data_IF_660664245967
#
_entry.id   IF_660664245967
#
_cell.length_a   1.000
_cell.length_b   1.000
_cell.length_c   1.000
_cell.angle_alpha   90.00
_cell.angle_beta   90.00
_cell.angle_gamma   90.00
#
_symmetry.space_group_name_H-M   'P 1'
#
loop_
_entity.id
_entity.type
_entity.pdbx_description
1 polymer ?
#
# COMPACT_ATOMS: atom_id res chain seq x y z
N UNK A 1 -43.60 20.82 -3.57
CA UNK A 1 -42.52 20.10 -4.40
C UNK A 1 -40.98 20.02 -3.15
N UNK A 2 -40.67 18.77 -2.82
CA UNK A 2 -39.34 19.32 -2.60
C UNK A 2 -38.00 19.00 -3.07
N UNK A 3 -36.95 19.68 -2.90
CA UNK A 3 -35.75 19.67 -3.98
C UNK A 3 -34.96 18.56 -2.94
N UNK A 4 -35.03 17.63 -4.00
CA UNK A 4 -33.57 16.86 -3.69
C UNK A 4 -32.08 17.36 -4.17
N UNK A 5 -31.16 17.33 -3.22
CA UNK A 5 -29.96 17.89 -2.60
C UNK A 5 -29.41 16.46 -1.79
N UNK A 6 -29.19 15.73 -2.01
CA UNK A 6 -29.09 14.06 -1.66
C UNK A 6 -28.04 13.80 -1.64
N UNK A 7 -27.23 14.17 -2.52
CA UNK A 7 -25.98 14.05 -3.55
C UNK A 7 -24.96 15.04 -3.47
N UNK A 8 -24.33 15.17 -2.50
CA UNK A 8 -22.82 16.60 -2.46
C UNK A 8 -21.56 15.90 -1.60
N UNK A 9 -20.79 15.44 -2.52
CA UNK A 9 -19.83 14.89 -1.66
C UNK A 9 -18.90 13.76 -1.99
N UNK A 10 -18.92 13.34 -3.02
CA UNK A 10 -18.09 12.02 -3.32
C UNK A 10 -16.76 12.48 -3.60
N UNK A 11 -16.05 12.11 -2.67
CA UNK A 11 -13.97 12.54 -2.93
C UNK A 11 -14.17 12.32 -4.00
N UNK A 12 -13.59 13.10 -5.09
CA UNK A 12 -12.56 12.90 -6.33
C UNK A 12 -11.13 12.62 -5.88
N UNK A 13 -11.09 11.16 -5.73
CA UNK A 13 -9.95 10.67 -5.76
C UNK A 13 -9.17 10.66 -6.76
N UNK A 14 -7.87 11.92 -7.06
CA UNK A 14 -7.21 12.37 -8.02
C UNK A 14 -7.04 10.49 -8.58
N UNK A 15 -7.21 10.61 -9.58
CA UNK A 15 -5.99 9.74 -10.28
C UNK A 15 -4.74 9.83 -10.13
N UNK A 16 -3.78 9.45 -9.15
CA UNK A 16 -2.42 9.80 -9.34
C UNK A 16 -2.41 8.30 -9.59
N UNK A 17 -1.19 8.46 -10.71
CA UNK A 17 -1.26 7.30 -11.45
C UNK A 17 -1.28 6.02 -10.85
N UNK A 18 -2.76 5.29 -10.73
CA UNK A 18 -2.61 3.90 -10.47
C UNK A 18 -1.87 3.04 -11.27
N UNK A 19 -0.81 2.36 -11.06
CA UNK A 19 0.44 1.32 -11.58
C UNK A 19 -0.29 -0.39 -11.87
N UNK A 20 -0.44 -0.18 -13.37
CA UNK A 20 -1.24 -1.43 -13.46
C UNK A 20 0.56 -2.49 -13.72
N UNK A 21 0.97 -2.29 -13.15
CA UNK A 21 3.15 -2.97 -13.54
C UNK A 21 2.55 -4.15 -12.49
N UNK A 22 3.40 -4.54 -12.44
CA UNK A 22 3.70 -6.16 -11.54
C UNK A 22 4.95 -5.76 -10.71
N UNK A 23 5.35 -4.69 -11.59
CA UNK A 23 6.54 -3.81 -10.16
C UNK A 23 6.57 -3.11 -9.10
N UNK A 24 7.13 -3.63 -8.42
CA UNK A 24 7.20 -2.53 -6.84
C UNK A 24 8.09 -0.93 -7.63
N UNK A 25 6.64 -0.43 -7.37
CA UNK A 25 7.21 1.18 -7.98
C UNK A 25 7.33 1.81 -6.62
N UNK A 26 9.22 2.06 -5.61
CA UNK A 26 8.42 3.15 -4.87
C UNK A 26 7.87 4.51 -4.99
N UNK A 27 7.28 5.19 -4.26
CA UNK A 27 6.61 6.28 -4.20
C UNK A 27 4.53 6.01 -4.95
N UNK A 28 4.58 5.08 -5.46
CA UNK A 28 3.60 4.80 -6.36
C UNK A 28 2.08 3.21 -5.10
N UNK A 29 1.58 4.81 -5.35
CA UNK A 29 0.38 3.66 -4.91
C UNK A 29 -0.26 2.11 -5.55
N UNK A 30 -0.34 1.05 -5.52
CA UNK A 30 -0.78 0.22 -6.28
C UNK A 30 -2.23 0.33 -6.30
N UNK A 31 -2.95 0.19 -7.39
CA UNK A 31 -4.12 0.76 -8.23
C UNK A 31 -5.37 -0.71 -6.81
N UNK A 32 -4.92 -1.56 -6.48
CA UNK A 32 -5.36 -2.29 -5.25
C UNK A 32 -4.94 -2.12 -4.01
N UNK A 33 -6.14 -2.69 -3.40
CA UNK A 33 -5.46 -1.96 -1.50
C UNK A 33 -4.92 -3.63 -1.10
N UNK A 34 -5.32 -5.32 -1.98
CA UNK A 34 -4.53 -6.13 -1.68
C UNK A 34 -3.71 -6.58 -2.85
N UNK A 35 -2.44 -6.46 -2.94
CA UNK A 35 -1.26 -6.85 -3.75
C UNK A 35 0.05 -7.79 -3.72
N UNK A 36 0.15 -8.59 -4.37
CA UNK A 36 1.40 -9.16 -4.67
C UNK A 36 2.30 -9.17 -4.98
N UNK A 37 3.70 -9.22 -4.89
CA UNK A 37 4.65 -9.03 -5.73
C UNK A 37 5.36 -10.35 -6.33
N UNK A 38 6.28 -10.53 -7.03
CA UNK A 38 7.42 -11.05 -7.25
C UNK A 38 8.38 -10.81 -6.90
N UNK A 39 9.37 -11.41 -6.05
CA UNK A 39 10.65 -11.17 -5.49
C UNK A 39 12.04 -10.71 -6.92
N UNK A 40 11.51 -10.84 -8.06
CA UNK A 40 12.30 -10.68 -9.09
C UNK A 40 11.58 -9.19 -9.72
N UNK A 41 10.48 -8.64 -9.21
CA UNK A 41 9.65 -7.58 -9.52
C UNK A 41 10.02 -6.59 -8.36
N UNK A 42 10.84 -6.75 -7.26
CA UNK A 42 11.07 -5.90 -6.48
C UNK A 42 12.11 -5.09 -6.32
N UNK A 43 13.05 -3.93 -6.77
CA UNK A 43 14.00 -3.94 -7.21
C UNK A 43 14.93 -3.00 -6.02
N UNK A 44 14.09 -3.14 -5.01
CA UNK A 44 14.97 -1.93 -3.93
C UNK A 44 15.95 -2.92 -3.80
N UNK A 45 17.29 -2.35 -3.65
CA UNK A 45 18.27 -2.98 -3.19
C UNK A 45 18.83 -3.52 -1.82
N UNK A 46 18.01 -3.70 -0.91
CA UNK A 46 17.89 -3.72 0.28
C UNK A 46 16.96 -5.12 0.34
N UNK A 47 16.23 -5.32 -0.46
CA UNK A 47 15.34 -6.95 -0.84
C UNK A 47 16.28 -7.65 -1.62
N UNK A 48 16.91 -7.15 -2.93
CA UNK A 48 18.00 -7.71 -3.32
C UNK A 48 19.09 -8.52 -2.59
N UNK A 49 19.67 -7.82 -1.80
CA UNK A 49 20.87 -8.41 -0.84
C UNK A 49 19.88 -9.34 0.18
N UNK A 50 19.36 -9.06 0.56
CA UNK A 50 18.68 -9.64 1.34
C UNK A 50 18.11 -11.38 0.98
N UNK A 51 17.40 -10.87 -0.19
CA UNK A 51 17.09 -12.42 -1.14
C UNK A 51 18.51 -13.49 -1.42
N UNK A 52 19.54 -12.77 -2.03
CA UNK A 52 21.00 -12.85 -2.36
C UNK A 52 21.49 -13.80 -1.15
N UNK A 53 21.63 -13.49 0.27
CA UNK A 53 22.48 -13.36 1.23
C UNK A 53 21.05 -14.71 1.90
N UNK A 54 20.44 -14.88 2.14
CA UNK A 54 19.49 -15.84 2.52
C UNK A 54 18.99 -16.67 2.09
N UNK A 55 18.96 -17.19 0.21
CA UNK A 55 18.83 -18.17 -0.12
C UNK A 55 19.81 -19.73 0.48
N UNK A 56 18.49 -20.71 0.19
CA UNK A 56 18.99 -21.53 0.70
C UNK A 56 19.60 -23.07 -0.51
N UNK A 57 20.42 -23.08 -1.11
CA UNK A 57 21.03 -23.68 -2.06
C UNK A 57 21.04 -25.20 -1.72
N UNK A 58 21.29 -25.46 -0.40
CA UNK A 58 21.35 -27.27 -0.27
C UNK A 58 19.96 -27.85 -0.04
N UNK A 59 18.82 -27.16 0.28
CA UNK A 59 17.48 -27.59 -0.26
C UNK A 59 17.23 -28.42 -1.43
N UNK A 60 16.62 -29.87 -1.11
CA UNK A 60 16.10 -30.07 -2.76
C UNK A 60 14.63 -30.03 -3.18
N UNK A 61 14.06 -29.69 -1.90
CA UNK A 61 12.34 -29.01 -2.29
C UNK A 61 12.11 -27.51 -1.49
N UNK A 62 11.35 -26.87 -2.08
CA UNK A 62 10.68 -25.79 -1.44
C UNK A 62 10.01 -25.66 -0.39
N UNK A 63 10.55 -24.93 1.07
CA UNK A 63 9.61 -24.28 2.31
C UNK A 63 8.28 -24.43 1.38
N UNK A 64 6.97 -24.76 2.18
CA UNK A 64 5.45 -24.33 2.27
C UNK A 64 5.72 -23.05 2.54
N UNK A 65 6.23 -22.06 3.30
CA UNK A 65 5.71 -21.15 3.81
C UNK A 65 6.95 -20.04 3.55
N UNK A 66 8.27 -20.10 3.41
CA UNK A 66 9.50 -19.13 3.03
C UNK A 66 10.26 -19.74 1.39
N UNK A 67 9.56 -20.79 0.66
CA UNK A 67 10.17 -21.17 -0.22
C UNK A 67 11.42 -21.65 -0.31
N UNK A 68 12.40 -20.96 -1.18
CA UNK A 68 14.06 -20.91 -1.45
C UNK A 68 14.81 -20.17 -0.57
N UNK A 69 13.93 -19.58 0.92
CA UNK A 69 14.67 -18.49 1.79
C UNK A 69 14.69 -19.45 2.70
N UNK A 70 15.90 -18.64 3.89
CA UNK A 70 15.46 -19.26 5.11
C UNK A 70 14.36 -18.56 5.99
N UNK A 71 13.67 -19.58 7.09
CA UNK A 71 12.76 -18.94 7.46
C UNK A 71 12.76 -17.77 7.93
N UNK A 72 11.88 -17.12 8.24
CA UNK A 72 11.72 -15.59 8.80
C UNK A 72 12.04 -14.20 7.73
N UNK A 73 12.64 -14.76 6.70
CA UNK A 73 13.31 -14.20 5.33
C UNK A 73 12.16 -13.06 4.62
N UNK A 74 10.78 -13.79 4.51
CA UNK A 74 9.68 -13.50 3.78
C UNK A 74 8.96 -12.47 4.84
N UNK A 75 9.21 -12.72 5.99
CA UNK A 75 8.22 -11.29 6.58
C UNK A 75 9.27 -9.99 7.05
N UNK A 76 10.72 -10.32 7.07
CA UNK A 76 11.88 -9.27 6.86
C UNK A 76 11.36 -8.59 5.85
N UNK A 77 11.73 -9.31 4.00
CA UNK A 77 11.31 -8.87 3.04
C UNK A 77 9.78 -8.13 3.11
N UNK A 78 8.54 -8.61 3.59
CA UNK A 78 7.96 -7.75 3.69
C UNK A 78 8.02 -6.45 4.64
N UNK A 79 8.59 -6.51 5.51
CA UNK A 79 8.77 -5.07 6.60
C UNK A 79 9.62 -4.23 5.64
N UNK A 80 10.47 -4.59 4.91
CA UNK A 80 11.49 -3.42 4.41
C UNK A 80 10.41 -2.88 2.85
N UNK A 81 9.77 -3.79 2.37
CA UNK A 81 8.77 -2.78 1.31
C UNK A 81 7.02 -2.38 2.06
N UNK A 82 7.18 -2.89 3.26
CA UNK A 82 6.23 -1.77 4.35
C UNK A 82 6.78 -0.66 4.38
N UNK A 83 8.08 -0.44 5.05
CA UNK A 83 8.65 0.68 5.56
C UNK A 83 9.02 1.45 4.45
N UNK A 84 9.56 1.15 3.06
CA UNK A 84 9.40 1.96 1.84
C UNK A 84 7.97 2.49 1.35
N UNK A 85 7.18 1.70 1.05
CA UNK A 85 6.32 1.82 1.01
C UNK A 85 5.64 3.76 1.73
N UNK A 86 5.44 3.27 3.10
CA UNK A 86 5.45 4.25 4.35
C UNK A 86 6.08 5.54 4.17
N UNK A 87 7.12 5.34 3.46
CA UNK A 87 8.10 6.52 3.75
C UNK A 87 7.91 7.08 2.09
N UNK A 88 7.36 6.64 0.68
CA UNK A 88 7.72 7.24 -0.11
C UNK A 88 6.10 7.59 -0.58
N UNK A 89 4.98 7.08 -0.19
CA UNK A 89 3.97 7.03 -0.24
C UNK A 89 3.02 8.28 0.25
N UNK A 90 3.30 9.40 0.41
CA UNK A 90 2.28 10.04 1.21
C UNK A 90 1.18 9.77 2.22
N UNK A 91 1.19 9.65 2.96
CA UNK A 91 -0.41 9.49 3.72
C UNK A 91 -0.78 10.85 2.97
N UNK A 92 -1.92 10.22 2.35
CA UNK A 92 -2.99 11.20 1.58
C UNK A 92 -3.68 11.76 3.18
N UNK A 93 -3.07 12.96 2.71
CA UNK A 93 -3.76 13.70 4.29
C UNK A 93 -5.25 13.87 4.39
N UNK A 94 -5.77 13.18 5.75
CA UNK A 94 -7.17 13.36 6.00
C UNK A 94 -8.03 14.45 5.51
N UNK A 95 -9.14 13.67 5.06
CA UNK A 95 -10.07 14.42 4.37
C UNK A 95 -10.54 15.69 5.14
N UNK A 96 -9.99 17.13 4.47
CA UNK A 96 -9.98 18.07 5.79
C UNK A 96 -11.90 18.29 5.82
N UNK A 97 -12.34 18.11 6.81
CA UNK A 97 -13.76 18.46 7.41
C UNK A 97 -13.68 19.68 6.98
N UNK A 98 -14.13 20.44 6.11
CA UNK A 98 -14.41 21.20 5.28
C UNK A 98 -15.83 21.56 6.67
N UNK A 99 -15.75 22.67 7.39
CA UNK A 99 -17.02 23.29 8.05
C UNK A 99 -17.64 23.67 7.65
N UNK A 100 -19.01 23.40 7.38
CA UNK A 100 -20.08 23.03 6.23
C UNK A 100 -20.42 24.81 6.96
N UNK A 101 -20.60 25.90 6.37
CA UNK A 101 -21.13 26.99 7.08
C UNK A 101 -22.63 26.81 7.05
N UNK A 102 -23.42 26.04 6.99
CA UNK A 102 -24.30 25.54 6.70
C UNK A 102 -24.72 24.54 7.68
N UNK A 103 -23.81 23.88 8.95
CA UNK A 103 -24.38 23.29 10.20
C UNK A 103 -25.04 24.05 11.14
N UNK A 104 -25.95 23.42 11.63
CA UNK A 104 -26.99 23.70 12.53
C UNK A 104 -26.65 23.90 13.67
N UNK A 105 -25.64 25.09 14.48
CA UNK A 105 -25.54 25.13 15.89
C UNK A 105 -26.51 24.21 16.58
N UNK A 106 -26.51 23.12 16.74
CA UNK A 106 -26.86 22.41 17.50
C UNK A 106 -26.92 22.68 19.21
N UNK A 107 -27.95 24.00 19.69
CA UNK A 107 -27.80 24.49 20.91
C UNK A 107 -28.89 23.09 21.72
N UNK A 108 -28.28 22.44 22.82
CA UNK A 108 -28.87 21.61 23.84
C UNK A 108 -29.06 22.36 24.74
N UNK A 109 -30.79 22.81 25.01
CA UNK A 109 -30.80 22.78 26.34
C UNK A 109 -30.57 24.81 27.07
#
# INVERSE_FOLDING_TARGET
MMPSNLRTGRATVRHSQMDSSNEYNPGVAPSQRLIAYQLCDIHLPEVQELVMTKRVTNRTEADPNCGWLEPGTVEKLRDIVKTDYKRSVPAQDKPEVQSDPNKPSSSNA
#
